data_IF_166669639190
#
_entry.id   IF_166669639190
#
_cell.length_a   1.000
_cell.length_b   1.000
_cell.length_c   1.000
_cell.angle_alpha   90.00
_cell.angle_beta   90.00
_cell.angle_gamma   90.00
#
_symmetry.space_group_name_H-M   'P 1'
#
loop_
_entity.id
_entity.type
_entity.pdbx_description
1 polymer ?
#
# COMPACT_ATOMS: atom_id res chain seq x y z
N UNK A 1 0.35 -17.16 -16.03
CA UNK A 1 1.95 -16.44 -16.02
C UNK A 1 1.68 -15.03 -15.79
N UNK A 2 0.26 -14.04 -16.06
CA UNK A 2 0.37 -12.76 -15.45
C UNK A 2 0.20 -12.76 -13.81
N UNK A 3 -0.52 -13.38 -13.43
CA UNK A 3 -1.10 -13.53 -11.91
C UNK A 3 -0.05 -14.05 -10.95
N UNK A 4 0.99 -15.15 -11.61
CA UNK A 4 2.20 -15.14 -10.99
C UNK A 4 3.02 -14.42 -10.48
N UNK A 5 2.93 -13.63 -11.81
CA UNK A 5 4.38 -12.52 -12.10
C UNK A 5 3.66 -11.15 -10.89
N UNK A 6 2.65 -10.77 -11.13
CA UNK A 6 2.04 -10.20 -9.97
C UNK A 6 2.11 -10.58 -8.48
N UNK A 7 1.78 -11.84 -8.15
CA UNK A 7 1.97 -12.34 -7.05
C UNK A 7 3.57 -12.15 -6.59
N UNK A 8 4.45 -12.46 -7.48
CA UNK A 8 5.33 -12.86 -7.30
C UNK A 8 5.72 -11.13 -6.74
N UNK A 9 5.85 -10.29 -7.64
CA UNK A 9 6.13 -8.81 -7.36
C UNK A 9 5.39 -8.60 -6.00
N UNK A 10 4.50 -8.33 -5.97
CA UNK A 10 3.56 -7.86 -5.05
C UNK A 10 3.28 -8.30 -3.71
N UNK A 11 3.93 -9.86 -3.87
CA UNK A 11 3.09 -10.06 -2.19
C UNK A 11 4.60 -11.07 -1.89
N UNK A 12 5.53 -11.75 -2.84
CA UNK A 12 6.47 -12.47 -3.06
C UNK A 12 8.01 -11.61 -2.37
N UNK A 13 7.81 -10.42 -2.69
CA UNK A 13 9.20 -10.03 -2.63
C UNK A 13 8.81 -9.04 -1.29
N UNK A 14 7.85 -8.70 -0.37
CA UNK A 14 7.74 -8.29 0.71
C UNK A 14 8.08 -9.47 1.77
N UNK A 15 7.61 -10.57 1.27
CA UNK A 15 7.90 -12.06 2.35
C UNK A 15 9.40 -12.51 1.98
N UNK A 16 10.14 -11.72 1.08
CA UNK A 16 11.61 -12.34 1.05
C UNK A 16 12.41 -11.35 1.63
N UNK A 17 11.75 -9.91 1.53
CA UNK A 17 12.64 -8.80 2.11
C UNK A 17 12.58 -8.97 3.53
N UNK A 18 11.34 -9.06 4.00
CA UNK A 18 11.61 -8.97 5.67
C UNK A 18 11.80 -10.52 6.02
N UNK A 19 11.63 -11.64 5.80
CA UNK A 19 12.68 -12.43 6.28
C UNK A 19 14.35 -12.18 6.16
N UNK A 20 14.25 -11.69 5.42
CA UNK A 20 16.15 -11.06 5.42
C UNK A 20 16.36 -9.98 6.33
N UNK A 21 15.35 -8.77 6.20
CA UNK A 21 15.36 -7.91 7.40
C UNK A 21 15.63 -8.39 9.19
N UNK A 22 14.01 -9.27 9.00
CA UNK A 22 14.48 -9.60 10.54
C UNK A 22 15.39 -10.52 11.25
N UNK A 23 16.40 -10.99 10.69
CA UNK A 23 17.37 -11.73 11.25
C UNK A 23 18.51 -10.55 11.89
N UNK A 24 18.77 -9.54 11.27
CA UNK A 24 19.49 -8.42 11.84
C UNK A 24 18.92 -7.70 12.77
N UNK A 25 17.79 -7.46 12.46
CA UNK A 25 16.42 -6.53 13.50
C UNK A 25 16.45 -7.85 14.55
N UNK A 26 16.66 -8.81 14.78
CA UNK A 26 16.56 -9.32 16.17
C UNK A 26 17.45 -9.63 16.84
N UNK A 27 18.93 -9.52 16.69
CA UNK A 27 19.80 -9.10 16.59
C UNK A 27 19.89 -8.02 17.37
N UNK A 28 19.78 -6.94 17.04
CA UNK A 28 19.41 -5.81 17.53
C UNK A 28 18.69 -5.19 18.32
N UNK A 29 17.52 -6.14 18.90
CA UNK A 29 16.19 -6.23 19.29
C UNK A 29 15.52 -4.45 18.67
N UNK A 30 15.48 -4.18 17.57
CA UNK A 30 15.06 -3.08 16.82
C UNK A 30 14.85 -3.86 15.56
N UNK A 31 13.80 -2.69 15.26
CA UNK A 31 13.25 -2.81 13.79
C UNK A 31 12.16 -1.56 13.65
N UNK A 32 11.81 -1.38 11.97
CA UNK A 32 10.18 -1.00 11.74
C UNK A 32 10.60 -0.99 10.57
N UNK A 33 9.52 -2.36 10.17
CA UNK A 33 9.02 -2.76 8.65
C UNK A 33 7.72 -2.36 8.34
N UNK A 34 7.78 -1.28 7.05
CA UNK A 34 6.91 -0.77 6.50
C UNK A 34 6.60 -1.22 5.35
N UNK A 35 5.30 -2.20 4.96
CA UNK A 35 5.16 -2.84 3.88
C UNK A 35 3.70 -1.56 3.10
N UNK A 36 4.36 -0.91 2.03
CA UNK A 36 3.58 -0.38 0.86
C UNK A 36 2.65 -1.17 0.22
N UNK A 37 1.68 -1.20 0.53
CA UNK A 37 0.58 -2.33 0.54
C UNK A 37 -0.67 -1.21 -0.79
N UNK A 38 -1.61 -1.41 -0.82
CA UNK A 38 -2.69 0.03 -1.68
C UNK A 38 -4.08 -0.19 -0.08
N UNK A 39 -5.24 0.80 -1.15
CA UNK A 39 -6.30 0.30 -0.76
C UNK A 39 -7.23 -0.97 -0.83
N UNK A 40 -6.78 -1.91 -1.90
CA UNK A 40 -6.78 -2.96 -2.08
C UNK A 40 -6.10 -3.83 -1.36
N UNK A 41 -5.84 -3.94 -0.33
CA UNK A 41 -5.45 -4.68 0.90
C UNK A 41 -6.63 -4.43 2.08
N UNK A 42 -7.67 -3.63 1.57
CA UNK A 42 -8.97 -3.23 2.57
C UNK A 42 -9.91 -4.10 1.83
N UNK A 43 -10.34 -3.11 0.25
CA UNK A 43 -11.56 -3.58 -0.31
C UNK A 43 -10.78 -3.84 -2.20
N UNK A 44 -12.06 -4.36 -2.33
CA UNK A 44 -11.90 -4.85 -3.71
C UNK A 44 -12.48 -4.53 -4.86
N UNK A 45 -11.47 -4.25 -5.94
CA UNK A 45 -12.09 -4.17 -7.49
C UNK A 45 -12.41 -5.39 -8.82
N UNK A 46 -13.17 -4.80 -9.47
CA UNK A 46 -13.21 -6.20 -10.50
C UNK A 46 -12.37 -6.09 -11.35
N UNK A 47 -11.98 -6.65 -12.10
CA UNK A 47 -10.46 -7.23 -12.86
C UNK A 47 -9.41 -7.22 -12.47
N UNK A 48 -9.45 -7.50 -11.34
CA UNK A 48 -8.07 -7.03 -10.25
C UNK A 48 -7.59 -8.09 -9.15
N UNK A 49 -8.16 -9.32 -9.59
CA UNK A 49 -8.34 -10.36 -8.71
C UNK A 49 -6.54 -10.73 -8.18
N UNK A 50 -5.38 -11.15 -8.81
CA UNK A 50 -4.13 -11.19 -8.52
C UNK A 50 -3.72 -9.72 -7.85
N UNK A 51 -3.87 -8.63 -8.21
CA UNK A 51 -3.48 -7.39 -7.25
C UNK A 51 -4.17 -7.74 -6.21
N UNK A 52 -5.34 -7.63 -5.91
CA UNK A 52 -6.12 -7.48 -4.67
C UNK A 52 -6.07 -8.89 -3.57
N UNK A 53 -5.90 -9.83 -4.61
CA UNK A 53 -5.56 -10.81 -4.27
C UNK A 53 -3.55 -10.92 -3.14
N UNK A 54 -2.71 -10.25 -3.57
CA UNK A 54 -1.71 -10.06 -3.43
C UNK A 54 -1.62 -9.26 -2.29
N UNK A 55 -2.41 -7.87 -2.51
CA UNK A 55 -2.41 -6.74 -1.37
C UNK A 55 -2.51 -7.18 -0.27
N UNK A 56 -4.09 -7.74 -0.30
CA UNK A 56 -4.63 -8.80 1.29
C UNK A 56 -3.54 -9.61 2.16
N UNK A 57 -2.74 -10.36 1.06
CA UNK A 57 -2.08 -10.91 1.32
C UNK A 57 -0.85 -10.71 2.11
N UNK A 58 -0.36 -9.01 1.92
CA UNK A 58 0.47 -8.51 2.17
C UNK A 58 -0.19 -8.03 3.43
N UNK A 59 -1.33 -7.63 3.56
CA UNK A 59 -2.05 -7.37 4.91
C UNK A 59 -1.91 -8.22 6.14
N UNK A 60 -2.20 -9.44 5.74
CA UNK A 60 -2.23 -10.57 6.51
C UNK A 60 -1.07 -11.18 6.84
N UNK A 61 0.77 -10.68 5.75
CA UNK A 61 1.67 -10.89 5.98
C UNK A 61 2.04 -10.08 7.33
N UNK A 62 1.53 -8.91 7.08
CA UNK A 62 2.36 -7.68 8.11
C UNK A 62 1.75 -7.95 9.69
N UNK A 63 0.23 -8.53 9.61
CA UNK A 63 -0.36 -8.77 10.88
C UNK A 63 0.48 -9.86 11.48
N UNK A 64 0.90 -10.90 10.59
CA UNK A 64 1.10 -12.26 11.54
C UNK A 64 2.38 -12.13 11.72
N UNK A 65 3.57 -11.32 11.12
CA UNK A 65 4.75 -10.84 11.74
C UNK A 65 5.25 -9.98 12.27
N UNK A 66 4.00 -8.65 12.56
CA UNK A 66 4.08 -8.14 13.69
C UNK A 66 3.47 -8.70 15.19
N UNK A 67 2.96 -10.03 14.95
CA UNK A 67 2.53 -10.67 15.95
C UNK A 67 3.96 -11.19 16.88
N UNK A 68 4.45 -11.44 16.20
CA UNK A 68 5.90 -13.18 16.13
C UNK A 68 7.12 -12.22 16.68
N UNK A 69 7.08 -10.70 16.64
CA UNK A 69 8.25 -10.26 16.66
C UNK A 69 7.87 -8.96 17.30
N UNK A 70 7.01 -8.80 18.25
CA UNK A 70 6.25 -8.09 19.14
C UNK A 70 7.11 -7.27 20.33
N UNK A 71 8.01 -9.07 20.95
CA UNK A 71 8.40 -8.51 21.91
C UNK A 71 10.10 -8.04 22.02
N UNK A 72 10.46 -8.10 20.72
CA UNK A 72 11.71 -8.29 19.99
C UNK A 72 12.03 -6.74 19.36
N UNK A 73 11.31 -5.72 20.22
CA UNK A 73 11.40 -4.43 19.58
C UNK A 73 11.20 -3.84 18.30
N UNK A 74 10.72 -4.46 17.78
CA UNK A 74 10.51 -4.31 16.15
C UNK A 74 8.84 -4.28 15.75
N UNK A 75 8.40 -3.28 15.09
CA UNK A 75 7.67 -2.88 14.71
C UNK A 75 7.18 -3.19 13.25
N UNK A 76 5.72 -4.03 12.51
CA UNK A 76 5.54 -4.21 11.24
C UNK A 76 4.51 -3.59 10.82
N UNK A 77 3.87 -2.89 10.29
CA UNK A 77 3.26 -2.00 9.87
C UNK A 77 2.67 -2.29 7.86
N UNK A 78 1.10 -1.68 7.23
CA UNK A 78 1.33 -1.74 6.38
C UNK A 78 0.69 -0.30 5.88
N UNK A 79 1.17 0.34 4.96
CA UNK A 79 0.98 2.05 4.77
C UNK A 79 -0.75 1.55 3.29
N UNK A 80 -1.57 1.99 3.27
CA UNK A 80 -2.62 1.72 1.92
C UNK A 80 -2.76 3.09 1.15
N UNK A 81 -1.68 3.35 0.36
CA UNK A 81 -2.20 4.40 -0.55
C UNK A 81 -3.66 4.24 -1.45
N UNK A 82 -4.29 4.90 -1.53
CA UNK A 82 -5.34 5.09 -2.70
C UNK A 82 -4.82 5.54 -4.32
N UNK A 83 -5.13 6.31 -5.16
CA UNK A 83 -4.54 6.90 -6.02
C UNK A 83 -3.70 7.72 -5.65
N UNK A 84 -2.19 7.91 -5.96
CA UNK A 84 -1.12 8.90 -6.13
C UNK A 84 -0.85 9.43 -7.09
N UNK A 85 -0.42 10.12 -7.52
CA UNK A 85 -0.21 11.15 -8.61
C UNK A 85 1.22 11.16 -8.48
N UNK A 86 1.36 9.86 -9.43
CA UNK A 86 3.00 9.57 -10.11
C UNK A 86 3.16 9.56 -11.55
N UNK A 87 4.16 9.91 -11.81
CA UNK A 87 4.83 9.60 -13.47
C UNK A 87 3.87 8.78 -14.28
N UNK A 88 3.73 7.61 -13.68
CA UNK A 88 3.01 6.36 -14.39
C UNK A 88 1.81 6.51 -14.35
N UNK A 89 1.31 7.18 -13.42
CA UNK A 89 -0.67 7.49 -13.44
C UNK A 89 -1.04 8.90 -14.16
N UNK A 90 0.22 10.11 -14.27
CA UNK A 90 -0.12 11.16 -15.15
C UNK A 90 0.69 10.28 -16.74
N UNK A 91 0.94 9.93 -16.83
CA UNK A 91 0.81 9.34 -18.23
C UNK A 91 0.14 8.51 -18.87
N UNK A 92 -1.06 7.97 -17.85
CA UNK A 92 -2.12 7.12 -18.31
C UNK A 92 -3.25 8.05 -18.22
N UNK A 93 -3.44 8.88 -18.17
CA UNK A 93 -4.67 10.11 -18.30
C UNK A 93 -5.00 10.26 -20.10
N UNK A 94 -3.84 10.89 -20.38
CA UNK A 94 -4.29 11.35 -21.92
C UNK A 94 -4.89 10.36 -22.74
N UNK A 95 -4.25 8.93 -22.62
CA UNK A 95 -4.62 7.68 -23.48
C UNK A 95 -6.24 7.10 -22.94
N UNK A 96 -6.13 7.24 -21.89
CA UNK A 96 -7.42 6.85 -21.26
C UNK A 96 -8.72 7.97 -21.38
N UNK A 97 -8.79 8.82 -21.85
CA UNK A 97 -9.42 10.40 -22.25
C UNK A 97 -9.84 9.95 -23.55
N UNK A 98 -8.87 9.85 -24.51
CA UNK A 98 -8.58 9.04 -25.78
C UNK A 98 -9.39 8.14 -26.01
N UNK A 99 -8.73 7.20 -25.40
CA UNK A 99 -9.94 5.79 -25.19
C UNK A 99 -11.15 5.77 -24.93
N UNK A 100 -11.30 6.28 -24.19
CA UNK A 100 -13.10 6.86 -23.67
C UNK A 100 -13.72 7.76 -24.11
N UNK A 101 -13.44 8.43 -25.11
CA UNK A 101 -13.88 9.65 -25.50
C UNK A 101 -13.98 10.73 -24.51
N UNK A 102 -14.00 11.29 -23.87
CA UNK A 102 -13.91 12.11 -22.96
C UNK A 102 -12.75 13.08 -22.62
N UNK A 103 -13.10 13.76 -21.55
CA UNK A 103 -11.75 14.70 -20.88
C UNK A 103 -10.85 14.13 -20.25
N UNK A 104 -9.69 14.71 -19.67
CA UNK A 104 -8.81 14.38 -18.67
C UNK A 104 -9.25 14.74 -17.50
N UNK A 105 -9.89 15.83 -17.31
CA UNK A 105 -10.44 16.01 -15.75
C UNK A 105 -11.31 14.97 -15.69
N UNK A 106 -12.68 14.77 -16.86
CA UNK A 106 -13.62 13.42 -16.33
C UNK A 106 -12.65 12.18 -16.09
N UNK A 107 -11.52 12.10 -16.88
CA UNK A 107 -10.72 10.49 -16.66
C UNK A 107 -10.43 10.93 -15.14
N UNK A 108 -10.16 12.10 -14.45
CA UNK A 108 -9.28 12.04 -13.05
C UNK A 108 -10.16 11.86 -12.10
N UNK A 109 -11.07 12.56 -12.53
CA UNK A 109 -12.81 12.90 -11.30
C UNK A 109 -13.30 11.29 -11.10
N UNK A 110 -13.66 10.89 -12.65
CA UNK A 110 -15.01 9.88 -13.13
C UNK A 110 -14.57 8.53 -13.00
N UNK A 111 -12.89 8.55 -13.31
CA UNK A 111 -12.31 6.81 -13.74
C UNK A 111 -11.42 7.07 -12.33
N UNK A 112 -10.51 7.28 -12.55
CA UNK A 112 -9.14 7.41 -11.49
C UNK A 112 -9.98 7.36 -9.89
N UNK A 113 -10.26 8.69 -9.50
CA UNK A 113 -11.03 9.05 -8.19
C UNK A 113 -11.98 9.11 -8.15
N UNK A 114 -12.89 8.40 -8.52
CA UNK A 114 -14.40 7.40 -8.31
C UNK A 114 -14.09 6.92 -7.32
N UNK A 115 -13.81 6.16 -6.69
CA UNK A 115 -13.88 6.10 -5.81
C UNK A 115 -13.11 6.17 -4.49
N UNK A 116 -12.64 7.91 -4.65
CA UNK A 116 -12.11 8.47 -3.57
C UNK A 116 -12.99 9.49 -3.16
N UNK A 117 -13.92 9.58 -1.81
CA UNK A 117 -15.17 10.79 -1.55
C UNK A 117 -13.72 12.00 -1.85
N UNK A 118 -13.05 12.39 -1.92
CA UNK A 118 -11.85 13.74 -1.60
C UNK A 118 -11.72 14.02 -2.66
N UNK A 119 -11.93 13.62 -4.17
CA UNK A 119 -11.72 13.18 -5.63
C UNK A 119 -10.61 14.72 -5.15
N UNK A 120 -9.38 14.40 -4.79
CA UNK A 120 -8.00 14.19 -4.35
C UNK A 120 -7.09 13.30 -4.71
N UNK A 121 -5.75 13.40 -5.51
CA UNK A 121 -4.89 12.38 -5.52
C UNK A 121 -4.17 12.42 -4.05
N UNK A 122 -3.77 11.30 -3.57
CA UNK A 122 -2.98 11.31 -2.59
C UNK A 122 -1.49 12.35 -3.02
N UNK A 123 -0.04 12.75 -2.61
CA UNK A 123 0.90 13.32 -2.91
C UNK A 123 1.55 11.88 -2.28
N UNK A 124 3.01 11.71 -3.06
CA UNK A 124 3.89 11.17 -2.77
C UNK A 124 4.56 11.49 -1.23
N UNK A 125 4.84 12.83 -1.02
CA UNK A 125 4.87 13.61 0.47
C UNK A 125 4.31 12.86 1.65
N UNK A 126 2.99 12.76 1.55
CA UNK A 126 2.36 12.38 2.49
C UNK A 126 2.08 10.93 2.61
N UNK A 127 2.94 10.26 1.43
CA UNK A 127 2.47 8.99 1.91
C UNK A 127 4.14 8.57 2.67
N UNK A 128 5.15 9.42 2.35
CA UNK A 128 6.55 8.82 2.79
C UNK A 128 6.29 9.94 4.10
N UNK A 129 5.73 10.78 4.54
CA UNK A 129 5.58 11.54 6.07
C UNK A 129 4.64 10.45 7.11
N UNK A 130 3.74 9.68 6.69
CA UNK A 130 2.97 8.97 7.23
C UNK A 130 4.55 7.51 7.58
N UNK A 131 5.02 7.32 6.30
CA UNK A 131 6.09 6.43 6.39
C UNK A 131 6.89 6.61 7.40
N UNK A 132 7.85 7.53 7.42
CA UNK A 132 8.64 8.30 8.12
C UNK A 132 7.92 8.81 9.72
N UNK A 133 7.02 8.82 9.94
CA UNK A 133 6.15 8.88 11.27
C UNK A 133 6.27 7.42 11.70
N UNK A 134 5.95 6.18 10.96
CA UNK A 134 5.96 4.81 11.27
C UNK A 134 7.29 4.43 11.54
N UNK A 135 8.27 4.81 11.08
CA UNK A 135 9.72 4.68 11.10
C UNK A 135 10.71 5.46 13.04
N UNK A 136 10.13 6.09 12.72
CA UNK A 136 10.45 7.25 14.46
C UNK A 136 9.76 6.32 15.68
N UNK A 137 10.76 6.84 16.81
CA UNK A 137 10.39 5.78 18.21
C UNK A 137 8.72 6.45 18.63
N UNK A 138 8.21 7.28 18.42
CA UNK A 138 6.49 8.12 18.62
C UNK A 138 5.85 6.75 18.07
N UNK A 139 6.32 5.88 17.12
CA UNK A 139 5.36 5.21 16.27
C UNK A 139 5.67 3.70 17.22
N UNK A 140 6.47 4.07 18.27
CA UNK A 140 6.83 2.44 18.90
C UNK A 140 5.92 1.59 19.43
N UNK A 141 4.91 1.90 19.46
CA UNK A 141 3.23 1.42 19.96
C UNK A 141 2.55 0.92 18.31
N UNK A 142 2.91 1.28 17.71
CA UNK A 142 2.15 0.85 16.50
C UNK A 142 2.51 -0.31 16.02
N UNK A 143 1.79 -1.11 15.62
CA UNK A 143 2.74 -2.56 15.13
C UNK A 143 1.30 -3.62 14.84
N UNK A 144 1.65 -3.96 13.29
CA UNK A 144 0.02 -5.00 13.00
C UNK A 144 -0.66 -4.02 12.32
N UNK A 145 -0.77 -2.62 12.38
CA UNK A 145 -1.88 -1.68 11.73
C UNK A 145 -2.08 -1.69 9.87
N UNK A 146 -3.09 -1.87 9.54
CA UNK A 146 -2.89 -1.62 8.02
C UNK A 146 -3.77 0.21 8.14
N UNK A 147 -2.64 0.76 7.40
CA UNK A 147 -3.23 2.07 7.75
C UNK A 147 -3.27 2.94 6.28
N UNK A 148 -4.80 2.96 5.86
CA UNK A 148 -5.34 3.63 5.08
C UNK A 148 -4.81 5.36 4.76
N UNK A 149 -4.22 5.46 3.46
CA UNK A 149 -3.82 6.91 3.51
C UNK A 149 -4.78 7.22 1.78
N UNK A 150 -5.99 7.48 1.88
CA UNK A 150 -6.49 7.09 0.29
C UNK A 150 -7.77 7.67 0.23
N UNK A 151 -7.94 9.19 0.81
CA UNK A 151 -9.23 9.99 0.53
C UNK A 151 -10.59 9.40 1.21
N UNK A 152 -10.94 8.51 1.97
CA UNK A 152 -11.84 7.85 2.42
C UNK A 152 -12.58 6.92 1.89
N UNK A 153 -11.75 6.37 0.82
CA UNK A 153 -12.19 4.71 -0.27
C UNK A 153 -12.23 3.73 0.52
N UNK A 154 -12.24 3.71 2.19
CA UNK A 154 -12.88 2.32 2.75
C UNK A 154 -13.50 3.12 3.78
N UNK A 155 -13.86 3.97 4.19
CA UNK A 155 -14.56 4.31 5.33
C UNK A 155 -15.74 4.22 5.14
N UNK A 156 -16.28 3.16 4.34
CA UNK A 156 -18.01 2.78 4.11
C UNK A 156 -18.06 1.32 4.23
#
# INVERSE_FOLDING_TARGET
EKWEAVVAIDLMSSFYTIRRALQVMKERKWGRIINVASAHALVASPYKSAYVAAKHGVAGLTKTVALEVAEQGITVNAVCPGYVLTPLVEKQIPDTAKARGITEQQVIKDVLLAAQPTKQFVTVEQVAALCLFLASDDAASITGAILPIEGGWTAH
#
